data_IF_497407971089
#
_entry.id   IF_497407971089
#
_cell.length_a   1.000
_cell.length_b   1.000
_cell.length_c   1.000
_cell.angle_alpha   90.00
_cell.angle_beta   90.00
_cell.angle_gamma   90.00
#
_symmetry.space_group_name_H-M   'P 1'
#
loop_
_entity.id
_entity.type
_entity.pdbx_description
1 polymer ?
#
# COMPACT_ATOMS: atom_id res chain seq x y z
N UNK A 1 3.02 23.22 -3.12
CA UNK A 1 3.84 22.53 -4.54
C UNK A 1 3.92 20.73 -3.52
N UNK A 2 3.67 19.75 -4.63
CA UNK A 2 3.20 18.40 -4.80
C UNK A 2 4.53 17.81 -4.61
N UNK A 3 5.23 16.45 -4.17
CA UNK A 3 6.43 16.24 -4.38
C UNK A 3 6.41 15.88 -6.07
N UNK A 4 7.60 15.61 -6.11
CA UNK A 4 8.38 15.25 -7.54
C UNK A 4 8.11 13.63 -7.99
N UNK A 5 8.71 13.53 -8.88
CA UNK A 5 8.61 12.12 -9.87
C UNK A 5 9.26 11.34 -9.22
N UNK A 6 10.49 11.15 -8.64
CA UNK A 6 11.15 10.16 -8.27
C UNK A 6 10.65 10.26 -6.46
N UNK A 7 9.95 10.98 -5.94
CA UNK A 7 9.09 10.75 -4.39
C UNK A 7 8.14 9.98 -4.50
N UNK A 8 7.36 10.34 -5.83
CA UNK A 8 5.67 9.49 -5.99
C UNK A 8 6.61 8.22 -6.46
N UNK A 9 7.75 7.52 -6.63
CA UNK A 9 8.44 6.53 -7.52
C UNK A 9 8.95 5.89 -6.15
N UNK A 10 9.33 6.41 -5.19
CA UNK A 10 9.54 6.12 -3.68
C UNK A 10 8.70 5.03 -3.23
N UNK A 11 7.11 6.41 -3.40
CA UNK A 11 6.06 5.88 -2.72
C UNK A 11 5.64 4.73 -3.47
N UNK A 12 5.38 4.67 -4.43
CA UNK A 12 4.69 3.61 -5.06
C UNK A 12 5.77 2.13 -4.85
N UNK A 13 7.36 2.29 -4.75
CA UNK A 13 7.86 1.01 -4.74
C UNK A 13 7.88 0.78 -3.22
N UNK A 14 6.94 1.42 -2.44
CA UNK A 14 7.44 0.99 -0.84
C UNK A 14 5.99 0.31 -1.40
N UNK A 15 4.84 0.88 -1.55
CA UNK A 15 3.42 0.28 -1.17
C UNK A 15 3.87 -0.90 -1.71
N UNK A 16 4.83 -1.03 -2.97
CA UNK A 16 4.73 -2.68 -3.60
C UNK A 16 5.35 -3.21 -2.43
N UNK A 17 6.34 -2.92 -2.18
CA UNK A 17 7.46 -3.65 -1.15
C UNK A 17 6.62 -4.33 -0.04
N UNK A 18 5.47 -3.15 0.54
CA UNK A 18 4.88 -3.78 2.10
C UNK A 18 3.39 -4.52 1.22
N UNK A 19 2.90 -4.45 0.28
CA UNK A 19 1.94 -5.40 -0.10
C UNK A 19 2.30 -6.49 -0.96
N UNK A 20 3.56 -6.93 -1.22
CA UNK A 20 3.69 -7.80 -1.40
C UNK A 20 4.22 -8.69 -0.56
N UNK A 21 5.15 -8.19 0.48
CA UNK A 21 5.21 -8.54 2.05
C UNK A 21 3.65 -8.93 2.68
N UNK A 22 3.00 -8.35 2.84
CA UNK A 22 1.81 -8.69 3.42
C UNK A 22 1.42 -9.73 3.12
N UNK A 23 0.87 -10.31 1.71
CA UNK A 23 0.49 -11.26 1.06
C UNK A 23 1.29 -12.71 1.20
N UNK A 24 2.48 -12.30 1.55
CA UNK A 24 3.58 -13.62 1.77
C UNK A 24 4.51 -13.60 0.93
N UNK A 25 4.89 -13.04 -0.23
CA UNK A 25 5.82 -12.79 -1.34
C UNK A 25 4.91 -13.04 -2.34
N UNK A 26 5.75 -12.80 -3.93
CA UNK A 26 5.53 -12.89 -4.95
C UNK A 26 4.67 -14.07 -5.62
N UNK A 27 5.16 -14.94 -5.13
CA UNK A 27 5.08 -16.63 -5.42
C UNK A 27 3.60 -17.15 -4.49
N UNK A 28 3.51 -16.26 -3.39
CA UNK A 28 2.24 -16.94 -2.18
C UNK A 28 0.92 -16.72 -2.73
N UNK A 29 -0.03 -17.73 -3.10
CA UNK A 29 -0.79 -17.92 -3.74
C UNK A 29 -2.02 -16.48 -3.53
N UNK A 30 -2.18 -15.94 -2.31
CA UNK A 30 -2.54 -14.67 -1.87
C UNK A 30 -2.27 -13.51 -3.01
N UNK A 31 -0.51 -13.74 -2.94
CA UNK A 31 -0.36 -12.81 -4.04
C UNK A 31 -0.99 -12.37 -6.02
N UNK A 32 -1.86 -13.58 -5.64
CA UNK A 32 -1.92 -13.81 -7.20
C UNK A 32 -3.69 -13.11 -6.97
N UNK A 33 -4.24 -13.81 -5.54
CA UNK A 33 -5.64 -13.82 -5.30
C UNK A 33 -6.22 -12.38 -4.86
N UNK A 34 -5.42 -11.94 -3.97
CA UNK A 34 -5.34 -10.49 -3.10
C UNK A 34 -4.89 -9.55 -3.92
N UNK A 35 -3.92 -9.38 -4.50
CA UNK A 35 -2.97 -7.60 -4.95
C UNK A 35 -3.74 -6.73 -5.09
N UNK A 36 -4.81 -7.07 -5.69
CA UNK A 36 -5.63 -6.13 -6.41
C UNK A 36 -6.48 -5.08 -5.32
N UNK A 37 -6.63 -5.81 -4.39
CA UNK A 37 -7.69 -5.99 -3.43
C UNK A 37 -6.96 -5.17 -1.94
N UNK A 38 -5.64 -5.49 -1.93
CA UNK A 38 -4.66 -4.79 -0.97
C UNK A 38 -4.23 -3.56 -1.13
N UNK A 39 -3.81 -3.10 -2.40
CA UNK A 39 -3.19 -2.27 -3.15
C UNK A 39 -4.24 -1.37 -2.91
N UNK A 40 -5.48 -1.37 -3.17
CA UNK A 40 -6.56 -0.89 -3.34
C UNK A 40 -6.98 -0.68 -2.00
N UNK A 41 -7.02 -0.88 -1.09
CA UNK A 41 -7.26 -1.10 0.39
C UNK A 41 -5.83 -0.31 0.62
N UNK A 42 -4.94 -0.15 0.49
CA UNK A 42 -3.81 0.46 0.86
C UNK A 42 -3.60 2.22 0.28
N UNK A 43 -3.98 2.34 -0.72
CA UNK A 43 -4.14 3.27 -1.24
C UNK A 43 -5.19 4.39 -0.72
N UNK A 44 -6.60 3.65 -0.68
CA UNK A 44 -7.67 3.89 0.12
C UNK A 44 -6.83 4.53 1.68
N UNK A 45 -6.49 3.95 2.33
CA UNK A 45 -6.03 4.42 3.56
C UNK A 45 -5.18 5.34 3.41
N UNK A 46 -4.56 5.66 2.53
CA UNK A 46 -3.13 6.81 2.34
C UNK A 46 -4.16 8.33 2.08
N UNK A 47 -5.38 7.91 0.84
CA UNK A 47 -5.97 9.30 0.42
C UNK A 47 -6.59 9.42 1.46
N UNK A 48 -7.08 8.93 2.54
CA UNK A 48 -7.96 9.34 3.43
C UNK A 48 -7.37 10.08 4.36
N UNK A 49 -6.34 9.62 5.11
CA UNK A 49 -5.42 9.94 5.97
C UNK A 49 -4.61 11.27 5.46
N UNK A 50 -4.14 11.43 4.61
CA UNK A 50 -3.24 12.41 3.97
C UNK A 50 -4.43 13.30 3.09
N UNK A 51 -5.65 13.07 2.80
CA UNK A 51 -6.52 14.18 2.48
C UNK A 51 -6.36 14.64 1.03
N UNK A 52 -5.98 13.65 0.38
CA UNK A 52 -5.69 13.84 -0.90
C UNK A 52 -6.11 12.80 -2.28
N UNK A 53 -6.70 13.14 -3.20
CA UNK A 53 -7.03 12.39 -4.60
C UNK A 53 -6.32 11.45 -5.13
N UNK A 54 -4.77 11.41 -5.31
CA UNK A 54 -4.06 10.58 -5.12
C UNK A 54 -2.86 10.75 -4.77
N UNK A 55 -1.69 9.68 -4.28
CA UNK A 55 -0.19 9.75 -3.69
C UNK A 55 0.24 10.86 -3.94
N UNK A 56 -0.10 11.09 -5.88
CA UNK A 56 0.97 12.00 -6.64
C UNK A 56 0.67 13.62 -6.33
N UNK A 57 -0.28 13.74 -5.65
CA UNK A 57 -0.56 15.01 -5.06
C UNK A 57 -0.33 15.16 -3.67
N UNK A 58 0.31 14.83 -2.66
CA UNK A 58 0.66 14.37 -1.51
C UNK A 58 1.92 15.94 -1.99
N UNK A 59 1.65 17.02 -0.81
CA UNK A 59 2.49 17.77 -0.76
C UNK A 59 4.09 18.12 0.00
N UNK A 60 4.77 18.37 -0.87
CA UNK A 60 6.08 18.24 -0.77
C UNK A 60 6.76 18.17 1.04
N UNK A 61 5.62 18.89 1.83
CA UNK A 61 5.85 19.15 3.52
C UNK A 61 5.43 17.62 3.83
N UNK A 62 4.34 17.11 3.29
CA UNK A 62 3.46 15.74 3.49
C UNK A 62 4.74 14.58 3.34
N UNK A 63 5.91 14.56 2.60
CA UNK A 63 6.18 13.42 2.16
C UNK A 63 6.82 12.30 3.16
N UNK A 64 7.19 12.55 3.95
CA UNK A 64 7.72 12.25 5.29
C UNK A 64 6.51 11.61 5.98
N UNK A 65 5.63 12.31 6.40
CA UNK A 65 4.27 11.60 6.80
C UNK A 65 3.69 10.56 5.64
N UNK A 66 3.46 10.57 4.34
CA UNK A 66 3.29 9.94 3.33
C UNK A 66 4.14 8.84 3.33
N UNK A 67 4.82 8.62 3.51
CA UNK A 67 6.14 7.65 3.18
C UNK A 67 6.03 6.59 4.92
N UNK A 68 5.73 7.02 6.02
CA UNK A 68 5.50 6.82 7.30
C UNK A 68 4.14 5.89 7.41
N UNK A 69 3.30 6.37 6.32
CA UNK A 69 1.76 5.72 6.78
C UNK A 69 2.07 4.27 5.52
N UNK A 70 2.83 4.30 4.58
CA UNK A 70 3.13 3.40 3.54
C UNK A 70 3.71 2.53 4.67
N UNK A 71 4.66 2.94 5.16
CA UNK A 71 5.24 1.92 6.04
C UNK A 71 4.90 1.14 6.74
N UNK A 72 4.04 1.57 7.48
CA UNK A 72 3.47 1.46 8.66
C UNK A 72 2.04 0.54 8.44
N UNK A 73 1.37 0.40 7.15
CA UNK A 73 -0.04 0.32 6.66
C UNK A 73 0.18 -1.79 7.17
N UNK A 74 -1.09 -2.01 7.54
CA UNK A 74 -1.49 -3.65 7.49
C UNK A 74 -2.40 -3.34 7.28
N UNK A 75 -3.05 -5.07 6.20
CA UNK A 75 -4.47 -5.19 6.00
C UNK A 75 -5.33 -5.22 7.07
N UNK A 76 -6.38 -4.55 6.54
CA UNK A 76 -7.39 -4.90 8.02
C UNK A 76 -8.05 -6.43 8.16
N UNK A 77 -8.73 -6.70 9.32
CA UNK A 77 -9.30 -7.76 9.24
C UNK A 77 -9.62 -8.80 8.55
N UNK A 78 -10.49 -8.27 7.15
CA UNK A 78 -11.36 -9.10 6.33
C UNK A 78 -10.15 -9.64 5.53
N UNK A 79 -9.29 -8.42 5.10
CA UNK A 79 -8.25 -8.87 4.15
C UNK A 79 -6.96 -9.57 4.59
N UNK A 80 -6.76 -9.68 6.05
CA UNK A 80 -5.83 -10.43 6.29
C UNK A 80 -6.44 -11.91 6.62
N UNK A 81 -7.57 -12.22 7.25
CA UNK A 81 -8.59 -13.77 6.42
C UNK A 81 -8.37 -14.13 5.36
N UNK A 82 -8.14 -13.34 4.58
CA UNK A 82 -8.74 -13.98 2.83
C UNK A 82 -7.22 -14.19 2.53
N UNK A 83 -5.97 -13.56 2.98
CA UNK A 83 -4.81 -13.88 2.71
C UNK A 83 -4.20 -15.22 3.28
N UNK A 84 -4.72 -15.07 4.56
CA UNK A 84 -4.63 -16.87 5.41
C UNK A 84 -5.07 -17.89 4.74
N UNK A 85 -5.72 -17.62 4.48
CA UNK A 85 -7.18 -18.59 3.65
C UNK A 85 -6.54 -18.72 2.08
N UNK A 86 -6.22 -17.85 1.57
CA UNK A 86 -5.85 -18.44 0.46
C UNK A 86 -4.35 -19.09 0.78
N UNK A 87 -2.93 -18.57 1.40
CA UNK A 87 -2.03 -18.78 1.58
C UNK A 87 -2.16 -20.30 2.27
N UNK A 88 -3.08 -20.79 2.73
CA UNK A 88 -3.20 -22.19 3.54
C UNK A 88 -3.68 -23.36 2.94
N UNK A 89 -4.07 -22.97 1.36
CA UNK A 89 -4.60 -24.19 0.08
C UNK A 89 -3.26 -24.74 -0.45
#
# INVERSE_FOLDING_TARGET
MTIDYEQQEILNGKARYIVTKALGGKDAPAYKECNRKAFSELWRYYKRIMQVNSYKNTSAVGYDKGREIIENWKPNRDLELMIIGANSQ
#
